data_IF_433343196651
#
_entry.id   IF_433343196651
#
_cell.length_a   1.000
_cell.length_b   1.000
_cell.length_c   1.000
_cell.angle_alpha   90.00
_cell.angle_beta   90.00
_cell.angle_gamma   90.00
#
_symmetry.space_group_name_H-M   'P 1'
#
loop_
_entity.id
_entity.type
_entity.pdbx_description
1 polymer ?
#
# COMPACT_ATOMS: atom_id res chain seq x y z
N UNK A 1 -14.11 -2.25 -32.22
CA UNK A 1 -13.39 -2.48 -30.61
C UNK A 1 -11.72 -2.96 -31.15
N UNK A 2 -10.45 -2.31 -31.22
CA UNK A 2 -9.29 -2.37 -31.67
C UNK A 2 -8.74 -2.63 -30.34
N UNK A 3 -8.04 -3.69 -30.20
CA UNK A 3 -7.62 -4.14 -28.79
C UNK A 3 -6.31 -3.39 -29.13
N UNK A 4 -6.20 -2.75 -27.77
CA UNK A 4 -4.79 -2.00 -27.63
C UNK A 4 -3.73 -3.27 -27.53
N UNK A 5 -2.99 -3.16 -28.51
CA UNK A 5 -1.84 -4.42 -28.98
C UNK A 5 -0.80 -3.58 -27.77
N UNK A 6 -0.96 -3.54 -26.12
CA UNK A 6 0.62 -3.51 -25.62
C UNK A 6 1.06 -4.40 -25.37
N UNK A 7 2.28 -4.06 -26.55
CA UNK A 7 3.56 -4.98 -26.54
C UNK A 7 4.04 -4.70 -25.32
N UNK A 8 4.35 -5.14 -24.45
CA UNK A 8 5.16 -4.52 -23.07
C UNK A 8 6.42 -4.09 -23.17
N UNK A 9 7.44 -3.82 -22.40
CA UNK A 9 8.34 -3.33 -22.56
C UNK A 9 8.95 -4.70 -22.54
N UNK A 10 10.36 -4.22 -23.47
CA UNK A 10 11.14 -5.49 -23.68
C UNK A 10 12.46 -5.12 -22.77
N UNK A 11 13.47 -6.33 -22.08
CA UNK A 11 14.40 -6.40 -21.36
C UNK A 11 15.83 -6.84 -22.54
N UNK A 12 16.37 -6.40 -22.57
CA UNK A 12 17.70 -7.24 -23.14
C UNK A 12 19.07 -6.75 -22.40
N UNK A 13 19.77 -7.36 -21.72
CA UNK A 13 21.31 -6.98 -21.46
C UNK A 13 21.50 -5.95 -20.51
N UNK A 14 20.22 -5.63 -19.18
CA UNK A 14 19.90 -4.52 -18.20
C UNK A 14 19.58 -3.00 -19.10
N UNK A 15 18.76 -3.44 -20.25
CA UNK A 15 18.22 -2.32 -20.93
C UNK A 15 16.89 -2.59 -21.09
N UNK A 16 15.69 -2.04 -20.82
CA UNK A 16 14.44 -1.71 -21.00
C UNK A 16 14.22 -1.29 -21.80
N UNK A 17 13.10 -1.28 -22.83
CA UNK A 17 12.92 -0.64 -24.47
C UNK A 17 11.29 0.34 -23.94
N UNK A 18 11.31 0.95 -24.06
CA UNK A 18 9.88 1.53 -23.50
C UNK A 18 9.09 1.61 -24.57
N UNK A 19 9.89 1.28 -25.93
CA UNK A 19 9.13 1.56 -27.09
C UNK A 19 9.55 0.68 -28.30
N UNK A 20 8.98 -0.75 -28.15
CA UNK A 20 9.65 -1.53 -29.02
C UNK A 20 9.56 -1.98 -30.29
N UNK A 21 8.25 -0.81 -30.67
CA UNK A 21 7.76 -0.97 -32.08
C UNK A 21 9.24 0.71 -33.13
N UNK A 22 9.57 1.28 -31.85
CA UNK A 22 11.07 1.97 -32.84
C UNK A 22 11.96 1.17 -33.41
N UNK A 23 12.66 -0.16 -32.64
CA UNK A 23 12.74 -1.15 -33.76
C UNK A 23 12.97 -1.29 -35.22
N UNK A 24 11.40 -1.16 -35.67
CA UNK A 24 10.50 -1.09 -36.82
C UNK A 24 11.39 0.25 -37.33
N UNK A 25 12.35 1.05 -37.16
CA UNK A 25 12.89 1.74 -37.74
C UNK A 25 14.27 1.40 -38.28
N UNK A 26 14.93 0.03 -37.53
CA UNK A 26 15.92 -0.08 -38.12
C UNK A 26 15.76 -0.96 -39.87
N UNK A 27 14.42 -0.86 -40.05
CA UNK A 27 13.80 -1.44 -41.37
C UNK A 27 14.71 -0.18 -42.85
N UNK A 28 14.55 0.93 -42.03
CA UNK A 28 15.40 2.24 -42.91
C UNK A 28 16.34 2.25 -43.54
N UNK A 29 17.56 1.44 -42.51
CA UNK A 29 18.84 1.54 -43.17
C UNK A 29 18.76 -0.02 -44.31
N UNK A 30 18.69 -0.91 -43.47
CA UNK A 30 18.51 -2.02 -44.18
C UNK A 30 17.89 -1.89 -45.70
N UNK A 31 17.00 -1.32 -46.05
CA UNK A 31 16.15 -0.98 -47.35
C UNK A 31 17.09 -0.07 -48.23
N UNK A 32 18.09 1.13 -47.34
CA UNK A 32 19.03 1.50 -48.26
C UNK A 32 20.22 1.10 -48.87
N UNK A 33 20.24 -0.06 -47.87
CA UNK A 33 21.24 -0.78 -48.20
C UNK A 33 21.42 -1.89 -49.42
N UNK A 34 19.88 -2.42 -49.02
CA UNK A 34 19.47 -3.17 -50.60
C UNK A 34 19.39 -2.12 -51.54
N UNK A 35 18.83 -0.78 -51.68
CA UNK A 35 18.65 -0.05 -52.71
C UNK A 35 20.17 0.14 -53.52
N UNK A 36 20.61 0.27 -52.31
CA UNK A 36 22.27 0.91 -52.82
C UNK A 36 22.86 -0.42 -53.65
N UNK A 37 22.48 -1.67 -53.07
CA UNK A 37 22.92 -3.03 -53.81
C UNK A 37 22.24 -3.36 -55.04
N UNK A 38 21.15 -2.62 -55.19
CA UNK A 38 20.23 -2.79 -56.70
C UNK A 38 21.09 -2.39 -58.25
N UNK A 39 21.50 -3.40 -58.97
CA UNK A 39 22.15 -2.79 -60.46
C UNK A 39 21.30 -1.48 -60.84
N UNK A 40 22.23 -0.59 -60.56
CA UNK A 40 21.86 0.75 -61.70
C UNK A 40 21.86 0.53 -62.79
N UNK A 41 20.95 0.80 -63.99
CA UNK A 41 21.07 0.86 -65.21
C UNK A 41 22.30 2.02 -65.59
N UNK A 42 23.22 2.28 -66.38
CA UNK A 42 24.32 3.11 -66.24
C UNK A 42 23.15 3.79 -66.81
N UNK A 43 23.42 5.51 -66.74
CA UNK A 43 22.43 6.65 -66.39
C UNK A 43 23.13 6.89 -68.23
N UNK A 44 22.42 7.02 -69.27
CA UNK A 44 22.63 7.12 -70.70
C UNK A 44 22.88 8.73 -70.42
N UNK A 45 24.00 8.82 -70.28
CA UNK A 45 24.70 10.20 -71.08
C UNK A 45 24.76 10.04 -72.56
N UNK A 46 24.45 10.99 -72.61
CA UNK A 46 24.03 11.36 -74.55
C UNK A 46 25.42 12.34 -74.50
N UNK A 47 26.51 11.22 -74.33
CA UNK A 47 27.71 11.88 -74.95
C UNK A 47 27.30 11.42 -76.71
N UNK A 48 27.88 12.79 -77.58
CA UNK A 48 27.35 13.07 -78.68
C UNK A 48 28.26 12.53 -79.54
N UNK A 49 28.41 10.87 -79.38
CA UNK A 49 29.44 9.95 -79.86
C UNK A 49 28.96 9.15 -80.24
N UNK A 50 27.66 9.50 -81.37
CA UNK A 50 27.29 7.98 -82.34
C UNK A 50 27.89 7.56 -83.35
N UNK A 51 29.11 8.46 -83.22
CA UNK A 51 30.48 8.34 -84.94
C UNK A 51 31.24 7.02 -83.89
N UNK A 52 31.67 6.87 -82.54
CA UNK A 52 32.45 5.71 -81.71
C UNK A 52 31.32 4.61 -81.57
N UNK A 53 29.77 5.11 -81.49
CA UNK A 53 29.21 3.40 -81.05
C UNK A 53 29.00 2.91 -82.68
N UNK A 54 29.06 3.37 -83.70
CA UNK A 54 29.19 2.70 -85.24
C UNK A 54 30.56 1.32 -85.35
N UNK A 55 32.01 2.08 -84.40
CA UNK A 55 32.96 1.39 -84.58
C UNK A 55 33.21 0.33 -83.78
N UNK A 56 32.66 0.51 -82.81
CA UNK A 56 32.07 -0.86 -82.06
C UNK A 56 31.13 -1.90 -82.04
N UNK A 57 30.14 -1.33 -83.12
CA UNK A 57 28.98 -2.63 -83.63
C UNK A 57 29.13 -3.59 -84.07
N UNK A 58 30.64 -3.54 -84.41
CA UNK A 58 31.51 -4.50 -85.21
C UNK A 58 32.38 -5.58 -84.21
N UNK A 59 32.85 -5.46 -82.80
CA UNK A 59 33.40 -5.49 -81.78
C UNK A 59 32.28 -6.75 -81.29
N UNK A 60 32.53 -8.34 -81.08
CA UNK A 60 31.86 -9.17 -80.48
C UNK A 60 31.77 -8.87 -79.06
N UNK A 61 30.42 -9.31 -78.75
CA UNK A 61 29.80 -8.81 -77.50
C UNK A 61 30.76 -9.91 -76.26
N UNK A 62 31.70 -9.11 -75.62
CA UNK A 62 32.02 -9.84 -74.54
C UNK A 62 31.05 -9.29 -73.40
N UNK A 63 30.34 -10.62 -72.65
CA UNK A 63 29.89 -10.19 -71.48
C UNK A 63 30.40 -9.13 -70.57
N UNK A 64 30.34 -7.89 -70.18
CA UNK A 64 30.97 -6.79 -69.65
C UNK A 64 30.78 -7.14 -68.11
N UNK A 65 31.63 -7.66 -67.60
CA UNK A 65 31.83 -8.38 -65.73
C UNK A 65 31.43 -7.19 -64.98
N UNK A 66 30.36 -6.81 -64.62
CA UNK A 66 29.98 -5.60 -63.97
C UNK A 66 30.67 -4.98 -63.17
N UNK A 67 31.01 -3.82 -63.06
CA UNK A 67 31.96 -3.92 -62.00
C UNK A 67 31.14 -3.05 -60.82
N UNK A 68 31.41 -3.88 -60.16
CA UNK A 68 30.46 -3.46 -58.54
C UNK A 68 31.30 -2.57 -58.09
N UNK A 69 30.52 -1.58 -58.15
CA UNK A 69 31.13 -0.07 -57.30
C UNK A 69 31.09 -0.19 -56.37
N UNK A 70 32.16 -0.11 -55.43
CA UNK A 70 31.99 -0.47 -53.94
C UNK A 70 31.18 0.48 -53.30
N UNK A 71 30.41 -0.44 -52.27
CA UNK A 71 29.34 1.26 -51.47
C UNK A 71 30.59 2.06 -50.95
N UNK A 72 30.11 3.46 -51.19
CA UNK A 72 30.60 4.30 -51.21
C UNK A 72 31.14 4.66 -48.99
N UNK A 73 32.07 5.04 -49.08
CA UNK A 73 32.51 4.91 -47.82
C UNK A 73 31.40 6.01 -46.41
N UNK A 74 30.93 6.66 -47.23
CA UNK A 74 29.67 7.64 -46.88
C UNK A 74 28.43 7.21 -46.52
N UNK A 75 28.22 5.81 -47.19
CA UNK A 75 27.04 5.59 -46.96
C UNK A 75 27.03 4.67 -45.80
N UNK A 76 28.18 3.88 -45.40
CA UNK A 76 28.69 3.84 -43.58
C UNK A 76 27.80 4.44 -42.48
N UNK A 77 29.05 5.77 -42.64
CA UNK A 77 28.15 6.33 -41.58
C UNK A 77 26.66 6.78 -41.89
N UNK A 78 25.89 7.29 -42.73
CA UNK A 78 25.00 7.31 -42.70
C UNK A 78 24.03 5.94 -42.46
N UNK A 79 24.26 4.81 -42.58
CA UNK A 79 23.64 3.70 -41.77
C UNK A 79 24.00 3.84 -40.09
N UNK A 80 25.25 4.16 -40.07
CA UNK A 80 25.41 4.09 -38.23
C UNK A 80 24.34 5.20 -37.68
N UNK A 81 23.82 6.39 -38.68
CA UNK A 81 23.22 7.21 -37.70
C UNK A 81 21.83 6.84 -37.90
N UNK A 82 21.59 6.34 -38.71
CA UNK A 82 20.21 5.69 -38.89
C UNK A 82 19.94 4.71 -37.66
N UNK A 83 20.39 3.84 -37.38
CA UNK A 83 20.41 3.01 -36.27
C UNK A 83 20.81 3.38 -35.11
N UNK A 84 21.29 4.47 -34.71
CA UNK A 84 21.27 5.24 -33.41
C UNK A 84 19.89 5.63 -33.52
N UNK A 85 20.01 6.49 -34.31
CA UNK A 85 18.01 6.91 -34.23
C UNK A 85 17.57 5.97 -33.95
N UNK A 86 17.47 5.31 -34.72
CA UNK A 86 16.35 3.86 -34.44
C UNK A 86 16.50 3.28 -32.68
N UNK A 87 17.56 3.21 -32.24
CA UNK A 87 17.55 2.92 -30.84
C UNK A 87 16.82 3.89 -29.87
N UNK A 88 17.80 5.47 -30.44
CA UNK A 88 16.99 6.28 -29.58
C UNK A 88 15.65 5.93 -29.61
N UNK A 89 14.73 6.11 -30.84
CA UNK A 89 13.40 6.14 -31.14
C UNK A 89 12.62 4.61 -29.78
N UNK A 90 13.66 4.17 -30.34
CA UNK A 90 13.16 2.70 -29.08
C UNK A 90 12.93 2.86 -27.49
N UNK A 91 13.52 4.37 -27.37
CA UNK A 91 13.35 4.49 -25.68
C UNK A 91 14.61 3.86 -24.79
N UNK A 92 15.49 3.45 -25.00
CA UNK A 92 16.45 2.61 -24.51
C UNK A 92 16.46 3.13 -22.85
N UNK A 93 16.29 2.82 -21.81
CA UNK A 93 16.50 3.30 -20.28
C UNK A 93 17.34 2.10 -19.96
N UNK A 94 18.60 2.40 -19.51
CA UNK A 94 19.12 1.33 -18.41
C UNK A 94 17.94 0.58 -17.60
N UNK A 95 18.13 -0.57 -16.84
CA UNK A 95 17.57 -0.69 -16.14
C UNK A 95 18.73 -0.32 -14.64
N UNK A 96 18.02 0.57 -14.15
CA UNK A 96 18.21 1.17 -13.26
C UNK A 96 18.26 -0.03 -12.07
N UNK A 97 19.28 -0.53 -11.81
CA UNK A 97 19.42 -1.39 -10.39
C UNK A 97 18.17 -0.82 -9.46
N UNK A 98 16.92 -1.30 -9.54
CA UNK A 98 15.86 -0.73 -9.20
C UNK A 98 15.98 -0.77 -7.36
N UNK A 99 16.29 0.53 -7.24
CA UNK A 99 15.91 0.38 -5.51
C UNK A 99 15.01 0.17 -5.21
N UNK A 100 15.23 -1.37 -4.59
CA UNK A 100 14.58 -1.92 -4.04
C UNK A 100 13.91 -1.70 -3.06
N UNK A 101 12.08 -1.41 -3.12
CA UNK A 101 11.30 -0.48 -2.71
C UNK A 101 11.22 -1.05 -0.89
N UNK A 102 11.33 -0.17 0.03
CA UNK A 102 11.09 -0.62 1.31
C UNK A 102 9.63 -1.20 1.34
N UNK A 103 9.75 -2.29 2.33
CA UNK A 103 8.69 -2.80 3.20
C UNK A 103 8.03 -2.37 4.03
N UNK A 104 6.80 -2.01 3.96
CA UNK A 104 5.74 -1.66 5.35
C UNK A 104 5.59 -2.92 6.27
N UNK A 105 5.65 -2.94 7.06
CA UNK A 105 5.44 -4.43 8.31
C UNK A 105 4.54 -3.93 8.99
N UNK A 106 2.93 -3.97 9.09
CA UNK A 106 1.97 -3.53 10.04
C UNK A 106 1.74 -4.95 11.00
N UNK A 107 2.19 -4.93 12.36
CA UNK A 107 1.71 -5.96 13.38
C UNK A 107 0.97 -5.72 14.39
N UNK A 108 0.01 -6.95 14.02
CA UNK A 108 -1.09 -6.82 14.98
C UNK A 108 -0.53 -7.33 16.77
N UNK A 109 -1.22 -5.69 17.41
CA UNK A 109 -0.32 -6.23 18.67
C UNK A 109 -1.96 -6.57 19.69
N UNK A 110 -3.04 -6.79 19.08
CA UNK A 110 -4.34 -7.54 20.00
C UNK A 110 -4.03 -8.78 21.38
N UNK A 111 -4.68 -8.75 21.95
CA UNK A 111 -4.39 -9.63 22.97
C UNK A 111 -3.97 -11.44 22.73
N UNK A 112 -4.53 -11.90 21.18
CA UNK A 112 -4.39 -13.18 21.09
C UNK A 112 -3.01 -13.51 20.06
N UNK A 113 -2.53 -12.60 19.74
CA UNK A 113 -1.23 -12.40 19.24
C UNK A 113 -0.13 -12.96 20.62
N UNK A 114 -0.58 -12.60 22.05
CA UNK A 114 0.14 -13.27 23.01
C UNK A 114 -0.32 -14.60 23.79
N UNK A 115 -0.95 -14.83 23.23
CA UNK A 115 -1.83 -15.99 23.60
C UNK A 115 -0.54 -17.28 23.20
N UNK A 116 -0.33 -18.76 23.85
CA UNK A 116 0.70 -19.62 23.48
C UNK A 116 0.39 -20.23 22.03
N UNK A 117 1.45 -20.53 21.04
CA UNK A 117 0.96 -21.37 20.01
C UNK A 117 0.07 -22.58 20.19
N UNK A 118 0.40 -23.02 21.38
CA UNK A 118 -0.69 -24.39 21.93
C UNK A 118 -0.44 -24.72 23.61
N UNK A 119 -0.90 -25.70 23.51
CA UNK A 119 -1.49 -25.78 25.35
C UNK A 119 0.22 -25.98 26.09
N UNK A 120 0.73 -26.73 24.93
CA UNK A 120 2.26 -27.40 25.35
C UNK A 120 2.87 -26.52 24.77
N UNK A 121 3.08 -25.29 23.96
CA UNK A 121 4.25 -24.97 23.59
C UNK A 121 4.57 -23.75 23.99
N UNK A 122 6.03 -23.69 24.39
CA UNK A 122 6.71 -22.47 25.17
C UNK A 122 6.77 -21.26 24.26
N UNK A 123 6.56 -21.23 23.29
CA UNK A 123 6.48 -19.74 22.52
C UNK A 123 5.13 -19.13 22.37
N UNK A 124 5.08 -17.72 22.45
CA UNK A 124 3.91 -16.82 21.77
C UNK A 124 3.65 -16.69 20.54
N UNK A 125 1.82 -16.66 19.99
CA UNK A 125 1.61 -16.28 18.44
C UNK A 125 2.78 -15.55 17.91
N UNK A 126 3.17 -14.57 18.96
CA UNK A 126 3.14 -13.13 18.20
C UNK A 126 5.32 -13.34 17.49
N UNK A 127 5.65 -14.00 18.27
CA UNK A 127 7.07 -14.74 18.41
C UNK A 127 7.29 -15.36 16.79
N UNK A 128 6.28 -16.19 17.06
CA UNK A 128 6.27 -17.03 15.75
C UNK A 128 5.95 -16.33 14.60
N UNK A 129 5.02 -15.69 14.45
CA UNK A 129 4.19 -14.85 13.25
C UNK A 129 5.87 -13.88 12.76
N UNK A 130 6.47 -13.32 13.88
CA UNK A 130 7.58 -12.34 13.56
C UNK A 130 8.74 -13.81 12.70
N UNK A 131 8.53 -14.92 13.20
CA UNK A 131 9.82 -15.13 13.08
C UNK A 131 9.46 -15.97 11.27
N UNK A 132 8.26 -16.22 10.84
CA UNK A 132 7.48 -16.77 9.88
C UNK A 132 7.93 -15.25 8.46
N UNK A 133 7.47 -14.20 9.56
CA UNK A 133 8.02 -12.87 8.68
C UNK A 133 8.89 -12.54 8.05
N UNK A 134 10.02 -13.02 9.03
CA UNK A 134 11.46 -12.88 8.68
C UNK A 134 12.00 -14.00 7.41
N UNK A 135 11.68 -15.04 7.48
CA UNK A 135 11.92 -15.96 6.84
C UNK A 135 11.31 -15.90 5.98
N UNK A 136 9.96 -15.57 5.38
CA UNK A 136 9.30 -14.88 4.07
C UNK A 136 10.37 -13.69 3.75
N UNK A 137 10.38 -12.83 4.35
CA UNK A 137 11.11 -11.31 4.08
C UNK A 137 12.49 -11.53 3.41
N UNK A 138 13.06 -12.63 3.62
CA UNK A 138 14.56 -13.18 3.54
C UNK A 138 14.37 -14.12 2.13
N UNK A 139 13.37 -14.89 2.06
CA UNK A 139 12.95 -15.29 0.53
C UNK A 139 12.51 -14.46 -0.20
N UNK A 140 11.89 -13.05 -0.06
CA UNK A 140 11.50 -12.01 -1.10
C UNK A 140 13.00 -11.63 -1.27
N UNK A 141 14.19 -11.61 -0.46
CA UNK A 141 15.44 -10.74 -0.64
C UNK A 141 15.12 -9.07 0.06
N UNK A 142 14.38 -9.18 0.80
CA UNK A 142 13.88 -8.10 1.64
C UNK A 142 15.07 -7.90 2.99
N UNK A 143 16.21 -7.03 2.44
CA UNK A 143 17.11 -6.81 3.72
C UNK A 143 16.55 -5.93 4.80
N UNK A 144 16.85 -6.22 5.79
CA UNK A 144 17.03 -5.51 6.77
C UNK A 144 16.50 -3.60 7.27
N UNK A 145 16.98 -3.14 6.34
CA UNK A 145 17.60 -1.48 6.21
C UNK A 145 16.39 -1.82 5.49
N UNK A 146 15.63 -2.66 4.50
CA UNK A 146 14.58 -1.76 3.98
C UNK A 146 12.79 -2.46 4.47
N UNK A 147 13.08 -2.65 5.72
CA UNK A 147 12.03 -3.30 6.64
C UNK A 147 11.81 -2.15 7.19
N UNK A 148 10.01 -1.49 7.13
CA UNK A 148 9.65 -0.18 7.87
C UNK A 148 8.39 -1.00 8.93
N UNK A 149 8.60 -0.95 9.88
CA UNK A 149 7.72 -1.86 11.04
C UNK A 149 6.61 -0.53 11.65
N UNK A 150 5.29 -0.97 11.82
CA UNK A 150 4.37 0.20 12.38
C UNK A 150 3.67 -0.99 13.37
N UNK A 151 2.78 -0.57 14.40
CA UNK A 151 1.89 -1.36 15.23
C UNK A 151 0.68 -0.76 14.65
N UNK A 152 0.65 0.41 13.55
CA UNK A 152 -0.66 0.95 13.26
C UNK A 152 -1.63 2.41 13.92
N UNK A 153 -0.52 2.75 14.93
CA UNK A 153 -0.56 3.81 15.68
C UNK A 153 1.30 4.47 15.71
N UNK A 154 1.04 5.91 15.38
CA UNK A 154 2.04 6.22 15.27
C UNK A 154 3.33 6.05 14.10
N UNK A 155 4.36 6.08 14.30
CA UNK A 155 5.72 6.47 13.00
C UNK A 155 6.32 4.61 12.25
N UNK A 156 7.08 4.82 11.78
CA UNK A 156 7.16 3.17 11.73
C UNK A 156 8.97 3.99 11.67
N UNK A 157 9.30 2.54 12.17
CA UNK A 157 10.49 2.00 12.64
C UNK A 157 11.86 0.90 12.02
N UNK A 158 12.64 1.55 11.68
CA UNK A 158 13.68 0.33 10.78
C UNK A 158 14.29 0.34 11.13
N UNK A 159 14.36 -1.64 10.77
CA UNK A 159 15.35 -2.17 10.76
C UNK A 159 14.78 -3.68 10.92
N UNK A 160 15.96 -5.01 11.57
CA UNK A 160 16.19 -6.42 11.13
C UNK A 160 14.68 -6.87 11.55
N UNK A 161 14.18 -6.01 12.70
CA UNK A 161 13.03 -6.46 13.65
C UNK A 161 12.65 -5.68 14.56
N UNK A 162 11.45 -6.06 14.90
CA UNK A 162 10.32 -4.68 15.59
C UNK A 162 10.85 -4.39 16.92
N UNK A 163 10.62 -3.10 17.46
CA UNK A 163 10.73 -2.91 18.42
C UNK A 163 11.03 -3.61 20.18
N UNK A 164 11.89 -4.13 20.51
CA UNK A 164 11.41 -5.45 21.19
C UNK A 164 10.02 -5.30 22.54
N UNK A 165 10.03 -3.88 22.67
CA UNK A 165 8.80 -3.74 23.66
C UNK A 165 7.45 -4.34 22.98
N UNK A 166 7.35 -4.35 21.54
CA UNK A 166 6.37 -4.80 21.04
C UNK A 166 5.89 -6.63 21.15
N UNK A 167 7.11 -7.07 22.00
CA UNK A 167 7.17 -8.52 22.00
C UNK A 167 6.09 -8.82 23.53
N UNK A 168 5.78 -7.80 24.15
CA UNK A 168 5.02 -7.82 25.41
C UNK A 168 3.85 -7.37 24.97
N UNK A 169 2.95 -7.46 25.83
CA UNK A 169 1.40 -7.06 25.63
C UNK A 169 1.57 -5.69 26.15
N UNK A 170 0.78 -4.63 25.20
CA UNK A 170 0.73 -3.59 25.34
C UNK A 170 -0.04 -3.45 26.95
N UNK A 171 0.27 -2.36 27.71
CA UNK A 171 -0.40 -2.04 28.66
C UNK A 171 -1.66 -1.68 28.79
N UNK A 172 -2.39 -1.21 28.05
CA UNK A 172 -3.58 -1.03 27.44
C UNK A 172 -3.94 -1.88 26.20
N UNK A 173 -4.70 -3.16 26.45
CA UNK A 173 -5.48 -3.69 25.54
C UNK A 173 -5.74 -3.08 23.86
N UNK A 174 -5.27 -3.76 22.84
CA UNK A 174 -5.61 -2.51 21.32
C UNK A 174 -6.44 -4.30 21.05
N UNK A 175 -7.36 -3.53 20.02
CA UNK A 175 -8.02 -4.37 18.95
C UNK A 175 -7.17 -4.67 17.67
N UNK A 176 -7.30 -5.49 16.81
CA UNK A 176 -6.57 -5.60 15.37
C UNK A 176 -6.48 -4.32 14.90
N UNK A 177 -5.30 -4.11 14.48
CA UNK A 177 -5.29 -2.82 12.98
C UNK A 177 -6.45 -2.84 12.24
N UNK A 178 -7.11 -1.84 11.68
CA UNK A 178 -7.83 -1.39 10.66
C UNK A 178 -7.21 -1.82 9.12
N UNK A 179 -7.22 -3.03 9.46
CA UNK A 179 -6.18 -3.68 7.84
C UNK A 179 -6.97 -2.84 6.41
N UNK A 180 -7.95 -2.58 6.19
CA UNK A 180 -8.17 -1.80 4.99
C UNK A 180 -7.40 -0.22 4.70
N UNK A 181 -6.96 -0.02 5.88
CA UNK A 181 -6.20 1.59 5.58
C UNK A 181 -5.12 1.41 5.22
N UNK A 182 -4.72 -0.23 5.14
CA UNK A 182 -3.36 -0.28 4.76
C UNK A 182 -3.35 -1.41 3.90
N UNK A 183 -4.05 -1.10 3.06
CA UNK A 183 -4.12 -2.21 1.80
C UNK A 183 -3.63 -1.69 0.83
N UNK A 184 -1.93 -1.63 0.64
CA UNK A 184 -1.54 -1.33 -0.51
C UNK A 184 -0.38 -1.97 -0.95
N UNK A 185 0.43 -2.03 -2.04
CA UNK A 185 1.46 -2.43 -2.19
C UNK A 185 2.66 -1.73 -1.87
N UNK A 186 3.30 -3.42 -1.13
CA UNK A 186 4.56 -2.97 -0.52
C UNK A 186 4.50 -3.21 1.08
N UNK A 187 3.19 -3.59 1.59
CA UNK A 187 2.69 -3.75 2.76
C UNK A 187 2.49 -4.70 2.93
N UNK A 188 3.28 -5.91 4.46
CA UNK A 188 2.97 -6.68 4.85
C UNK A 188 2.31 -6.61 6.45
N UNK A 189 1.06 -7.62 6.05
CA UNK A 189 -0.14 -7.41 7.73
C UNK A 189 0.79 -8.78 8.36
N UNK A 190 0.49 -8.26 9.79
CA UNK A 190 1.01 -9.54 10.70
C UNK A 190 0.51 -10.26 11.62
N UNK A 191 -0.35 -10.96 11.71
CA UNK A 191 -1.28 -11.42 12.99
C UNK A 191 -0.93 -13.04 12.80
N UNK A 192 -1.90 -13.23 13.74
CA UNK A 192 -2.50 -14.67 14.68
C UNK A 192 -2.93 -15.51 13.66
N UNK A 193 -4.10 -14.63 13.13
CA UNK A 193 -5.24 -15.26 12.13
C UNK A 193 -5.21 -14.99 10.52
N UNK A 194 -6.03 -15.73 10.05
CA UNK A 194 -5.95 -15.32 8.56
C UNK A 194 -7.17 -15.19 7.73
N UNK A 195 -7.92 -14.50 8.80
CA UNK A 195 -9.30 -13.80 9.03
C UNK A 195 -8.63 -12.51 8.01
N UNK A 196 -7.73 -12.18 7.17
CA UNK A 196 -8.30 -11.00 6.81
C UNK A 196 -9.42 -9.94 5.88
N UNK A 197 -9.80 -9.18 5.93
CA UNK A 197 -10.19 -8.42 5.10
C UNK A 197 -9.71 -8.68 3.65
N UNK A 198 -10.75 -9.36 2.69
CA UNK A 198 -9.88 -9.25 1.18
C UNK A 198 -8.98 -8.45 0.78
N UNK A 199 -7.83 -8.94 1.11
CA UNK A 199 -6.76 -7.65 0.81
C UNK A 199 -6.74 -8.01 -1.00
N UNK A 200 -6.63 -6.72 -1.38
CA UNK A 200 -6.45 -6.56 -2.76
C UNK A 200 -4.96 -6.64 -3.22
N UNK A 201 -4.01 -5.56 -2.37
CA UNK A 201 -2.82 -5.38 -2.55
C UNK A 201 -1.66 -5.56 -1.91
N UNK A 202 -2.57 -5.45 0.00
CA UNK A 202 -1.42 -5.55 0.97
C UNK A 202 -1.08 -7.22 0.70
N UNK A 203 0.50 -7.75 1.02
CA UNK A 203 0.66 -8.83 1.90
C UNK A 203 0.21 -9.45 2.89
N UNK A 204 -0.58 -10.64 3.30
CA UNK A 204 -0.37 -10.89 4.57
C UNK A 204 0.45 -12.37 4.79
N UNK A 205 0.61 -12.36 6.67
CA UNK A 205 1.47 -13.45 7.15
C UNK A 205 0.43 -13.63 8.52
N UNK A 206 0.12 -14.93 8.53
CA UNK A 206 -0.53 -15.21 9.64
C UNK A 206 0.38 -16.43 10.81
N UNK A 207 0.69 -16.03 11.51
CA UNK A 207 1.30 -17.78 12.52
C UNK A 207 -0.21 -18.68 12.87
N UNK A 208 -1.12 -18.62 12.67
CA UNK A 208 -2.20 -19.32 13.00
C UNK A 208 -1.87 -19.67 14.79
N UNK A 209 -2.21 -21.02 15.52
CA UNK A 209 -2.31 -21.26 16.68
C UNK A 209 -3.53 -22.09 17.20
N UNK A 210 -3.19 -22.83 17.80
CA UNK A 210 -4.14 -24.01 18.74
C UNK A 210 -5.23 -22.82 19.20
N UNK A 211 -6.58 -23.76 19.96
CA UNK A 211 -7.12 -23.19 20.89
C UNK A 211 -6.38 -23.23 22.11
N UNK A 212 -6.72 -21.74 23.14
CA UNK A 212 -6.00 -21.51 24.39
C UNK A 212 -6.85 -21.41 25.23
N UNK A 213 -7.79 -21.96 26.25
CA UNK A 213 -8.44 -22.14 26.97
C UNK A 213 -7.94 -20.63 28.27
N UNK A 214 -8.77 -20.01 28.81
CA UNK A 214 -8.43 -18.93 29.78
C UNK A 214 -9.57 -18.09 30.03
N UNK A 215 -9.80 -17.06 30.64
CA UNK A 215 -9.93 -15.71 30.88
C UNK A 215 -10.63 -15.22 29.23
N UNK A 216 -11.89 -15.12 29.07
CA UNK A 216 -12.64 -14.07 28.22
C UNK A 216 -13.40 -13.30 28.86
N UNK A 217 -13.36 -11.84 28.12
CA UNK A 217 -14.38 -10.33 28.44
C UNK A 217 -15.65 -10.92 29.40
N UNK A 218 -16.30 -9.98 30.07
CA UNK A 218 -17.50 -10.11 31.03
C UNK A 218 -17.58 -11.22 32.17
N UNK A 219 -16.22 -11.16 32.65
CA UNK A 219 -16.23 -12.54 33.82
C UNK A 219 -16.43 -14.07 33.58
N UNK A 220 -16.18 -14.46 32.04
CA UNK A 220 -16.21 -15.53 31.60
C UNK A 220 -15.24 -15.92 31.20
N UNK A 221 -15.03 -17.39 31.49
CA UNK A 221 -13.75 -18.08 31.40
C UNK A 221 -14.14 -19.33 30.42
N UNK A 222 -13.78 -19.83 29.68
CA UNK A 222 -13.50 -20.55 28.48
C UNK A 222 -12.44 -22.12 28.69
N UNK A 223 -13.28 -22.96 29.08
CA UNK A 223 -12.16 -23.69 29.12
C UNK A 223 -11.76 -24.93 28.00
N UNK A 224 -12.44 -24.61 27.03
CA UNK A 224 -12.33 -25.09 25.70
C UNK A 224 -13.41 -25.67 24.93
N UNK A 225 -13.88 -26.35 25.47
CA UNK A 225 -15.80 -26.72 25.44
C UNK A 225 -16.77 -25.70 26.20
N UNK A 226 -16.79 -25.48 27.51
CA UNK A 226 -17.60 -24.87 27.55
C UNK A 226 -17.54 -23.43 27.86
N UNK A 227 -18.15 -22.66 28.13
CA UNK A 227 -18.10 -21.35 28.69
C UNK A 227 -18.97 -21.07 30.05
N UNK A 228 -17.64 -20.99 31.24
CA UNK A 228 -18.03 -20.74 32.44
C UNK A 228 -18.00 -19.11 32.92
N UNK A 229 -19.02 -18.75 33.88
CA UNK A 229 -19.31 -17.58 34.79
C UNK A 229 -18.09 -17.95 35.61
N UNK A 230 -17.07 -17.00 35.93
CA UNK A 230 -16.22 -17.52 36.79
C UNK A 230 -17.00 -16.75 38.58
N UNK A 231 -17.36 -17.44 39.34
CA UNK A 231 -18.02 -16.57 40.59
C UNK A 231 -16.70 -16.08 40.95
N UNK A 232 -17.29 -14.88 40.81
CA UNK A 232 -15.95 -13.54 41.03
C UNK A 232 -16.14 -13.68 42.69
N UNK A 233 -14.81 -14.20 43.45
CA UNK A 233 -15.09 -14.43 44.94
C UNK A 233 -14.70 -13.60 45.52
N UNK A 234 -15.25 -11.99 46.05
CA UNK A 234 -14.88 -11.01 46.51
C UNK A 234 -15.82 -10.26 46.37
N UNK A 235 -15.94 -8.51 47.01
CA UNK A 235 -17.01 -7.64 46.94
C UNK A 235 -16.91 -6.81 45.32
N UNK A 236 -17.60 -7.62 44.83
CA UNK A 236 -17.80 -6.83 43.21
C UNK A 236 -16.48 -6.51 42.54
N UNK A 237 -15.56 -6.55 42.52
CA UNK A 237 -14.28 -6.18 41.73
C UNK A 237 -14.69 -6.18 40.39
N UNK A 238 -14.55 -4.76 40.15
CA UNK A 238 -14.92 -4.64 38.67
C UNK A 238 -14.10 -5.01 37.85
N UNK A 239 -14.65 -5.58 36.62
CA UNK A 239 -13.49 -5.67 36.03
C UNK A 239 -13.06 -4.78 35.19
N UNK A 240 -13.20 -3.67 35.37
CA UNK A 240 -12.97 -2.41 35.32
C UNK A 240 -14.17 -1.36 35.40
N UNK A 241 -13.61 0.23 35.15
CA UNK A 241 -14.55 0.98 34.98
C UNK A 241 -14.73 1.73 34.16
N UNK A 242 -15.52 2.44 33.92
CA UNK A 242 -15.93 3.39 32.91
C UNK A 242 -16.10 4.78 33.82
N UNK A 243 -14.93 5.79 33.41
CA UNK A 243 -14.81 7.38 34.02
C UNK A 243 -15.71 8.43 33.17
N UNK A 244 -16.92 8.58 33.82
CA UNK A 244 -17.34 9.62 33.46
C UNK A 244 -16.56 11.01 33.81
N UNK A 245 -17.29 12.47 32.47
CA UNK A 245 -16.87 13.51 32.69
C UNK A 245 -18.30 14.89 31.64
N UNK A 246 -18.53 15.00 33.47
CA UNK A 246 -19.61 15.98 32.78
C UNK A 246 -20.81 15.91 31.67
N UNK A 247 -20.92 14.67 31.71
CA UNK A 247 -21.88 14.15 31.33
C UNK A 247 -23.86 14.58 31.14
N UNK A 248 -24.60 14.98 30.22
CA UNK A 248 -25.98 15.20 30.28
C UNK A 248 -26.87 13.80 31.52
N UNK A 249 -27.09 14.44 32.16
CA UNK A 249 -27.91 13.22 33.40
C UNK A 249 -28.37 11.70 32.30
N UNK A 250 -29.26 12.61 31.47
CA UNK A 250 -30.00 10.99 30.93
C UNK A 250 -28.56 10.35 29.64
N UNK A 251 -27.59 10.64 29.42
CA UNK A 251 -26.63 10.22 28.67
C UNK A 251 -25.69 9.11 30.21
N UNK A 252 -25.54 9.88 30.95
CA UNK A 252 -25.29 9.22 32.35
C UNK A 252 -26.02 8.11 33.10
N UNK A 253 -27.02 8.45 32.64
CA UNK A 253 -27.94 7.25 33.19
C UNK A 253 -28.05 6.24 32.55
N UNK A 254 -27.96 5.84 30.61
CA UNK A 254 -27.78 5.55 30.04
C UNK A 254 -26.67 4.31 30.01
N UNK A 255 -25.41 5.16 30.42
CA UNK A 255 -24.34 4.40 30.29
C UNK A 255 -24.13 3.80 32.04
N UNK A 256 -24.75 4.25 32.91
CA UNK A 256 -24.94 3.55 33.82
C UNK A 256 -25.70 1.86 33.59
N UNK A 257 -26.68 2.55 33.14
CA UNK A 257 -27.37 0.69 33.00
C UNK A 257 -26.73 0.46 32.14
N UNK A 258 -25.66 0.48 30.62
CA UNK A 258 -25.31 -0.07 30.28
C UNK A 258 -23.82 -0.84 30.61
N UNK A 259 -23.07 -0.47 31.68
CA UNK A 259 -22.24 -0.34 32.84
C UNK A 259 -22.65 -1.84 33.48
N UNK A 260 -24.24 -1.66 33.97
CA UNK A 260 -24.46 -2.50 34.91
C UNK A 260 -24.79 -3.57 34.07
N UNK A 261 -25.14 -3.91 32.83
CA UNK A 261 -25.74 -5.15 32.38
C UNK A 261 -24.35 -5.99 32.44
N UNK A 262 -23.00 -5.20 31.77
CA UNK A 262 -21.56 -5.79 31.61
C UNK A 262 -20.94 -5.95 32.83
N UNK A 263 -21.49 -5.37 34.16
CA UNK A 263 -20.69 -5.84 35.67
C UNK A 263 -19.29 -5.46 35.47
N UNK A 264 -19.66 -3.78 35.07
CA UNK A 264 -18.46 -3.17 34.98
C UNK A 264 -18.79 -1.78 35.99
N UNK A 265 -17.79 -1.04 36.33
CA UNK A 265 -17.82 0.02 37.37
C UNK A 265 -17.89 1.43 36.71
N UNK A 266 -19.08 2.26 37.32
CA UNK A 266 -19.00 3.66 36.54
C UNK A 266 -18.42 4.81 37.75
N UNK A 267 -18.44 5.80 37.18
CA UNK A 267 -17.97 6.73 38.08
C UNK A 267 -16.29 6.62 37.91
N UNK A 268 -16.01 7.45 39.91
CA UNK A 268 -14.96 6.86 40.27
C UNK A 268 -15.12 5.50 40.94
N UNK A 269 -13.72 4.75 39.86
CA UNK A 269 -13.74 3.35 39.98
C UNK A 269 -12.30 2.62 40.67
N UNK A 270 -12.20 1.62 41.23
CA UNK A 270 -11.20 0.88 41.62
C UNK A 270 -10.94 -0.27 40.23
N UNK A 271 -9.69 -0.41 39.86
CA UNK A 271 -9.36 -1.37 38.68
C UNK A 271 -9.12 -0.84 37.58
N UNK A 272 -8.42 -1.40 36.73
CA UNK A 272 -8.29 -0.87 34.75
C UNK A 272 -9.38 -0.13 34.35
N UNK A 273 -9.09 1.79 33.87
CA UNK A 273 -10.03 2.18 33.45
C UNK A 273 -10.31 1.65 31.84
N UNK A 274 -11.65 0.94 31.98
CA UNK A 274 -11.54 0.71 30.48
C UNK A 274 -12.63 1.45 28.98
N UNK A 275 -12.67 2.76 29.80
CA UNK A 275 -13.55 3.64 28.77
C UNK A 275 -13.33 4.65 29.29
N UNK A 276 -13.48 6.02 28.86
CA UNK A 276 -13.44 7.58 29.02
C UNK A 276 -14.61 8.04 28.30
N UNK A 277 -16.01 8.87 28.64
CA UNK A 277 -17.17 8.83 28.12
C UNK A 277 -17.60 10.60 28.83
N UNK A 278 -16.79 11.59 28.39
CA UNK A 278 -16.63 12.63 28.38
C UNK A 278 -17.46 14.11 27.99
N UNK A 279 -17.88 14.84 27.81
CA UNK A 279 -18.27 15.87 27.53
C UNK A 279 -17.17 17.10 27.40
N UNK A 280 -17.48 17.67 26.14
CA UNK A 280 -16.16 19.04 26.28
C UNK A 280 -16.68 19.86 25.98
N UNK A 281 -16.68 21.06 26.88
CA UNK A 281 -16.65 22.65 26.97
C UNK A 281 -18.40 22.62 27.48
N UNK A 282 -18.32 24.33 27.68
CA UNK A 282 -19.19 24.51 28.15
C UNK A 282 -20.64 24.53 27.07
N UNK A 283 -21.82 24.29 27.07
CA UNK A 283 -22.80 23.97 26.22
C UNK A 283 -22.86 25.83 25.37
N UNK A 284 -23.18 25.50 24.25
CA UNK A 284 -23.43 26.63 23.41
C UNK A 284 -24.70 27.33 23.51
N UNK A 285 -25.10 28.54 23.57
CA UNK A 285 -26.73 29.16 23.47
C UNK A 285 -27.22 28.65 22.46
N UNK A 286 -26.82 27.88 21.38
CA UNK A 286 -27.71 27.41 20.21
C UNK A 286 -27.79 25.87 20.34
N UNK A 287 -29.13 25.61 20.18
CA UNK A 287 -29.13 24.11 20.56
C UNK A 287 -29.89 24.06 18.56
N UNK A 288 -29.30 22.48 18.65
CA UNK A 288 -29.47 21.71 17.38
C UNK A 288 -30.21 20.25 17.22
N UNK A 289 -30.65 19.54 16.02
CA UNK A 289 -31.31 18.64 16.24
C UNK A 289 -29.77 18.12 15.39
N UNK A 290 -29.44 16.83 16.00
CA UNK A 290 -28.52 15.91 16.00
C UNK A 290 -29.09 14.54 15.48
N UNK A 291 -28.82 13.54 14.44
CA UNK A 291 -29.00 11.45 14.27
C UNK A 291 -28.73 10.75 13.58
N UNK A 292 -28.66 10.31 14.23
CA UNK A 292 -28.47 8.40 13.13
C UNK A 292 -28.95 7.55 13.44
N UNK A 293 -29.11 6.55 12.44
CA UNK A 293 -29.40 5.11 12.92
C UNK A 293 -31.48 5.11 12.73
N UNK A 294 -31.91 6.78 12.52
CA UNK A 294 -33.71 6.66 12.62
C UNK A 294 -34.08 7.51 14.05
N UNK A 295 -32.99 7.88 14.49
CA UNK A 295 -33.39 8.60 16.09
C UNK A 295 -32.34 10.15 16.18
N UNK A 296 -33.15 10.47 16.55
CA UNK A 296 -32.47 12.28 16.80
C UNK A 296 -32.85 12.46 18.36
N UNK A 297 -31.56 13.46 18.22
CA UNK A 297 -31.44 14.26 19.56
C UNK A 297 -31.28 16.01 19.43
N UNK A 298 -31.72 16.52 20.28
CA UNK A 298 -32.02 17.76 20.35
C UNK A 298 -30.74 18.05 21.65
N UNK A 299 -30.24 19.19 21.47
CA UNK A 299 -29.45 19.43 22.48
C UNK A 299 -28.37 20.60 22.20
N UNK A 300 -28.21 21.59 23.59
CA UNK A 300 -27.09 22.47 23.04
C UNK A 300 -25.88 21.65 22.67
N UNK A 301 -24.64 22.01 21.74
CA UNK A 301 -23.89 21.75 21.50
C UNK A 301 -22.47 22.87 22.25
N UNK A 302 -21.02 22.00 22.20
CA UNK A 302 -20.37 23.14 22.17
C UNK A 302 -19.53 23.55 20.62
N UNK A 303 -19.07 25.03 20.01
CA UNK A 303 -19.62 25.16 18.87
C UNK A 303 -18.11 24.56 17.96
N UNK A 304 -17.23 24.19 18.79
CA UNK A 304 -15.52 23.51 18.24
C UNK A 304 -16.05 22.28 17.92
N UNK A 305 -17.65 21.41 18.30
CA UNK A 305 -17.38 20.12 17.67
C UNK A 305 -17.09 19.52 19.42
N UNK A 306 -16.65 18.11 18.80
CA UNK A 306 -15.94 16.60 19.03
C UNK A 306 -14.31 17.10 18.96
N UNK A 307 -13.57 16.89 19.40
CA UNK A 307 -12.17 16.81 19.10
C UNK A 307 -11.97 15.13 17.92
N UNK A 308 -11.19 15.52 16.72
CA UNK A 308 -10.75 14.51 15.67
C UNK A 308 -9.61 14.06 16.15
N UNK A 309 -9.16 14.54 17.17
CA UNK A 309 -7.36 13.96 17.85
C UNK A 309 -7.62 14.29 19.43
N UNK A 310 -6.95 13.18 20.07
CA UNK A 310 -6.08 13.41 21.65
C UNK A 310 -4.94 13.43 21.94
N UNK A 311 -4.57 13.29 23.23
CA UNK A 311 -3.17 13.10 23.46
C UNK A 311 -2.80 10.97 23.49
N UNK A 312 -3.75 10.64 23.12
CA UNK A 312 -3.87 9.11 22.99
C UNK A 312 -4.08 8.45 21.17
N UNK A 313 -5.04 9.60 20.09
CA UNK A 313 -4.65 9.40 18.66
C UNK A 313 -5.48 9.94 18.20
N UNK A 314 -6.21 10.13 17.38
CA UNK A 314 -6.82 10.32 16.55
C UNK A 314 -8.28 9.56 16.26
N UNK A 315 -8.92 10.47 16.48
CA UNK A 315 -10.81 10.19 17.33
C UNK A 315 -11.16 10.29 15.77
N UNK A 316 -12.09 9.11 15.62
CA UNK A 316 -13.50 8.94 14.74
C UNK A 316 -14.56 10.02 14.77
N UNK A 317 -15.31 10.63 13.99
CA UNK A 317 -16.53 11.03 13.75
C UNK A 317 -17.47 9.87 13.86
N UNK A 318 -18.43 10.09 15.12
CA UNK A 318 -19.42 8.76 15.16
C UNK A 318 -21.03 9.82 14.68
N UNK A 319 -21.21 10.57 15.58
CA UNK A 319 -22.27 11.64 15.15
C UNK A 319 -21.78 12.98 14.63
N UNK A 320 -22.43 12.98 13.19
CA UNK A 320 -22.07 14.11 12.38
C UNK A 320 -22.59 15.93 12.77
N UNK A 321 -21.90 16.97 12.36
CA UNK A 321 -20.54 16.93 11.70
C UNK A 321 -19.80 16.92 13.55
N UNK A 322 -19.18 16.17 13.40
CA UNK A 322 -18.21 15.70 14.95
C UNK A 322 -18.85 16.47 15.90
N UNK A 323 -19.93 15.73 16.03
CA UNK A 323 -20.36 15.92 17.48
C UNK A 323 -20.37 15.35 18.81
N UNK A 324 -20.32 13.89 18.42
CA UNK A 324 -19.33 12.66 19.05
C UNK A 324 -18.76 12.18 18.39
N UNK A 325 -17.35 11.93 18.81
CA UNK A 325 -16.08 11.57 18.21
C UNK A 325 -15.70 10.32 19.19
N UNK A 326 -15.26 9.49 18.58
CA UNK A 326 -14.66 8.11 19.94
C UNK A 326 -13.19 7.05 19.18
N UNK A 327 -12.91 6.73 19.54
CA UNK A 327 -11.67 5.65 19.26
C UNK A 327 -11.23 4.77 20.55
N UNK A 328 -10.60 4.02 21.09
CA UNK A 328 -10.29 3.52 21.80
C UNK A 328 -10.14 3.27 23.25
N UNK A 329 -11.12 3.10 23.75
CA UNK A 329 -11.15 3.81 25.17
C UNK A 329 -11.72 4.86 25.66
N UNK A 330 -12.43 5.39 24.77
CA UNK A 330 -12.74 6.96 24.71
C UNK A 330 -14.28 6.94 23.55
N UNK A 331 -14.94 7.83 24.31
CA UNK A 331 -15.98 8.82 23.45
C UNK A 331 -16.00 10.49 24.22
N UNK A 332 -15.98 10.62 22.94
CA UNK A 332 -15.78 12.30 23.45
C UNK A 332 -17.12 13.13 22.52
N UNK A 333 -17.72 13.86 23.47
CA UNK A 333 -19.48 14.51 22.82
C UNK A 333 -19.12 15.96 23.19
N UNK A 334 -19.52 16.82 22.14
CA UNK A 334 -19.59 18.35 22.18
C UNK A 334 -20.95 18.73 22.61
N UNK A 335 -21.81 17.42 23.43
CA UNK A 335 -23.24 18.08 24.01
C UNK A 335 -23.14 18.37 25.62
N UNK A 336 -23.16 19.63 25.80
CA UNK A 336 -23.42 20.24 26.97
C UNK A 336 -25.29 19.96 27.34
N UNK A 337 -25.80 19.41 27.51
CA UNK A 337 -27.34 18.90 27.37
C UNK A 337 -28.10 18.51 26.68
N UNK A 338 -29.19 17.50 26.69
CA UNK A 338 -29.81 16.98 26.17
C UNK A 338 -31.20 17.53 26.41
N UNK A 339 -32.52 18.00 25.80
CA UNK A 339 -33.58 18.67 25.52
C UNK A 339 -34.47 17.13 25.36
N UNK A 340 -34.05 17.10 23.81
CA UNK A 340 -35.18 15.66 23.60
C UNK A 340 -34.52 14.78 22.78
N UNK A 341 -34.96 13.39 23.20
CA UNK A 341 -34.43 12.57 22.37
C UNK A 341 -36.27 12.48 21.08
N UNK A 342 -35.79 12.22 20.38
CA UNK A 342 -37.31 11.65 18.84
C UNK A 342 -36.44 10.39 18.24
N UNK A 343 -37.42 9.90 17.90
CA UNK A 343 -37.73 8.69 16.70
C UNK A 343 -37.73 7.42 17.59
N UNK A 344 -36.93 5.89 17.25
CA UNK A 344 -37.22 5.01 18.16
C UNK A 344 -35.91 5.00 18.99
N UNK A 345 -36.45 4.78 20.48
CA UNK A 345 -35.73 3.98 21.76
C UNK A 345 -34.78 2.94 21.56
N UNK A 346 -35.19 2.36 20.58
CA UNK A 346 -34.51 0.58 20.70
C UNK A 346 -33.52 0.98 19.89
N UNK A 347 -33.74 1.79 18.67
CA UNK A 347 -32.46 2.86 17.28
C UNK A 347 -31.36 3.27 18.25
N UNK A 348 -32.09 4.07 19.18
CA UNK A 348 -30.98 4.80 19.91
C UNK A 348 -30.50 4.06 21.02
N UNK A 349 -30.71 3.25 21.75
CA UNK A 349 -30.39 2.71 22.43
C UNK A 349 -29.26 1.28 21.83
N UNK A 350 -29.27 1.05 21.25
CA UNK A 350 -28.81 -0.39 20.23
C UNK A 350 -27.66 0.59 19.49
N UNK A 351 -27.83 2.12 18.86
CA UNK A 351 -26.68 2.60 18.24
C UNK A 351 -25.64 2.83 19.34
N UNK A 352 -26.00 3.58 20.44
CA UNK A 352 -25.08 4.03 21.48
C UNK A 352 -24.23 2.92 22.19
N UNK A 353 -25.32 1.85 22.07
CA UNK A 353 -24.27 0.52 22.80
C UNK A 353 -23.57 -0.14 22.04
N UNK A 354 -23.31 -0.11 20.46
CA UNK A 354 -22.56 -0.57 19.67
C UNK A 354 -21.26 1.05 19.57
N UNK A 355 -21.83 2.07 19.64
CA UNK A 355 -20.74 2.91 19.85
C UNK A 355 -19.82 2.79 21.53
N UNK A 356 -20.22 2.18 22.76
CA UNK A 356 -19.93 1.89 24.36
C UNK A 356 -18.93 0.41 23.55
N UNK A 357 -19.57 -0.46 23.17
CA UNK A 357 -18.98 -1.70 22.15
C UNK A 357 -17.41 -1.36 21.93
N UNK A 358 -17.61 -0.90 21.02
CA UNK A 358 -17.02 -0.32 20.05
C UNK A 358 -15.55 0.29 20.88
N UNK A 359 -16.19 1.17 21.58
CA UNK A 359 -15.02 1.87 21.92
C UNK A 359 -14.19 1.35 23.51
N UNK A 360 -15.06 0.41 23.99
CA UNK A 360 -14.26 -0.44 25.06
C UNK A 360 -13.07 -1.04 25.32
N UNK A 361 -12.41 -0.98 26.13
CA UNK A 361 -11.19 -1.47 25.58
C UNK A 361 -11.54 -2.74 26.32
N UNK A 362 -10.59 -3.92 26.14
CA UNK A 362 -10.77 -5.33 26.54
C UNK A 362 -10.47 -5.21 28.26
N UNK A 363 -10.50 -6.26 29.26
CA UNK A 363 -10.02 -6.30 30.57
C UNK A 363 -8.92 -6.78 30.30
N UNK A 364 -7.68 -6.27 30.98
CA UNK A 364 -6.51 -6.74 30.79
C UNK A 364 -6.65 -8.40 31.53
N UNK A 365 -5.72 -9.07 30.56
CA UNK A 365 -5.69 -10.60 30.79
C UNK A 365 -6.75 -11.20 30.71
N UNK A 366 -7.45 -10.48 29.73
CA UNK A 366 -8.85 -11.27 29.25
C UNK A 366 -8.60 -11.33 27.61
N UNK A 367 -8.71 -12.10 26.72
CA UNK A 367 -8.66 -12.47 25.09
C UNK A 367 -10.14 -13.05 24.63
N UNK A 368 -10.65 -12.07 23.32
CA UNK A 368 -11.96 -12.72 22.67
C UNK A 368 -12.06 -13.76 23.00
N UNK A 369 -12.84 -14.62 22.57
CA UNK A 369 -13.62 -15.69 22.24
C UNK A 369 -13.17 -16.68 21.09
N UNK A 370 -13.56 -15.71 19.95
CA UNK A 370 -12.55 -16.05 18.99
C UNK A 370 -11.07 -15.92 18.55
N UNK A 371 -10.11 -15.35 19.54
CA UNK A 371 -9.13 -14.85 19.74
C UNK A 371 -8.21 -16.64 20.34
N UNK A 372 -9.47 -17.10 21.06
CA UNK A 372 -9.04 -18.17 22.27
C UNK A 372 -9.36 -19.32 21.30
N UNK A 373 -10.35 -19.57 20.45
CA UNK A 373 -11.13 -20.70 19.91
C UNK A 373 -9.72 -21.21 19.03
N UNK A 374 -8.52 -20.72 18.48
CA UNK A 374 -7.61 -21.00 17.48
C UNK A 374 -7.53 -19.85 16.65
N UNK A 375 -6.38 -19.26 16.29
CA UNK A 375 -6.49 -18.86 15.29
C UNK A 375 -6.53 -19.68 13.88
N UNK A 376 -6.06 -20.81 14.11
CA UNK A 376 -6.13 -22.10 12.34
C UNK A 376 -4.55 -22.37 11.84
N UNK A 377 -4.72 -22.98 10.96
CA UNK A 377 -3.24 -22.57 10.31
C UNK A 377 -2.66 -21.52 9.92
N UNK A 378 -1.74 -21.26 10.96
CA UNK A 378 -1.04 -20.14 9.78
C UNK A 378 -0.73 -20.11 8.08
N UNK A 379 -0.36 -19.31 7.77
CA UNK A 379 -0.55 -18.96 6.05
C UNK A 379 0.05 -17.41 6.01
N UNK A 380 0.33 -17.22 4.79
CA UNK A 380 0.80 -16.55 4.29
C UNK A 380 -0.19 -16.13 2.50
N UNK A 381 0.18 -14.79 1.54
CA UNK A 381 -0.44 -14.34 0.76
C UNK A 381 0.05 -13.20 0.09
N UNK A 382 0.86 -13.14 -1.05
CA UNK A 382 1.84 -12.56 -1.40
C UNK A 382 0.11 -11.41 -2.58
N UNK A 383 0.38 -10.35 -1.96
CA UNK A 383 -0.13 -9.45 -2.46
C UNK A 383 0.41 -8.83 -3.81
N UNK A 384 0.41 -7.64 -4.35
CA UNK A 384 0.81 -6.96 -5.33
C UNK A 384 2.12 -6.31 -5.00
N UNK A 385 3.05 -7.10 -5.75
CA UNK A 385 4.55 -6.10 -5.63
C UNK A 385 4.35 -4.71 -5.42
N UNK A 386 5.22 -4.04 -4.43
CA UNK A 386 5.45 -2.90 -4.13
C UNK A 386 5.94 -1.96 -5.41
N UNK A 387 4.86 -1.69 -5.83
CA UNK A 387 5.38 0.14 -7.12
C UNK A 387 6.41 0.28 -6.89
N UNK A 388 7.74 0.33 -7.35
CA UNK A 388 8.80 0.97 -7.51
C UNK A 388 8.32 1.79 -7.59
N UNK A 389 8.47 2.97 -6.21
CA UNK A 389 8.54 4.49 -6.25
C UNK A 389 8.94 4.87 -7.32
N UNK A 390 8.51 5.19 -8.15
CA UNK A 390 8.18 6.66 -9.05
C UNK A 390 8.10 7.67 -8.01
N UNK A 391 9.32 7.96 -6.92
CA UNK A 391 9.19 9.11 -6.04
C UNK A 391 9.55 9.98 -7.25
N UNK A 392 8.31 10.49 -7.09
CA UNK A 392 8.09 11.84 -8.15
C UNK A 392 9.13 13.10 -6.67
N UNK A 393 10.12 13.31 -6.95
CA UNK A 393 10.91 13.90 -6.24
C UNK A 393 10.32 15.45 -6.60
N UNK A 394 9.51 16.04 -5.54
CA UNK A 394 8.72 17.23 -5.76
C UNK A 394 10.43 17.89 -5.25
N UNK A 395 11.03 18.52 -6.18
CA UNK A 395 11.99 18.84 -6.53
C UNK A 395 12.76 18.77 -7.75
N UNK A 396 12.64 19.87 -8.09
CA UNK A 396 13.14 19.91 -10.05
C UNK A 396 14.23 19.78 -10.09
N UNK A 397 14.57 18.63 -10.74
CA UNK A 397 15.55 18.18 -11.54
C UNK A 397 15.23 17.31 -12.76
N UNK A 398 14.98 18.13 -13.57
CA UNK A 398 14.62 17.09 -15.42
C UNK A 398 15.30 15.99 -14.75
N UNK A 399 14.74 14.38 -15.20
CA UNK A 399 15.81 13.20 -14.34
C UNK A 399 16.85 13.56 -15.64
N UNK A 400 18.09 12.69 -15.24
CA UNK A 400 18.93 12.41 -16.10
C UNK A 400 18.12 11.23 -16.85
N UNK A 401 17.20 10.51 -16.71
CA UNK A 401 16.27 9.52 -17.47
C UNK A 401 16.15 9.99 -18.88
N UNK A 402 16.79 11.46 -19.09
CA UNK A 402 16.89 11.62 -21.05
C UNK A 402 17.68 12.08 -21.57
N UNK A 403 19.15 11.67 -20.95
CA UNK A 403 20.18 11.62 -21.15
C UNK A 403 20.89 10.95 -22.41
N UNK A 404 20.75 9.05 -22.07
CA UNK A 404 21.16 8.32 -23.16
C UNK A 404 20.11 8.54 -24.01
N UNK A 405 18.87 8.65 -24.56
CA UNK A 405 18.39 9.26 -25.35
C UNK A 405 18.59 10.42 -26.19
N UNK A 406 19.22 11.32 -25.72
CA UNK A 406 19.50 12.78 -26.09
C UNK A 406 21.18 12.84 -26.60
N UNK A 407 21.88 11.16 -25.67
CA UNK A 407 23.36 11.46 -26.02
C UNK A 407 23.10 10.19 -27.85
N UNK A 408 22.35 9.46 -27.94
CA UNK A 408 21.82 8.65 -29.07
C UNK A 408 21.55 9.46 -29.70
N UNK A 409 20.66 10.53 -29.75
CA UNK A 409 20.27 11.39 -30.69
C UNK A 409 21.41 12.45 -31.25
N UNK A 410 22.25 12.84 -30.08
CA UNK A 410 23.31 13.76 -30.12
C UNK A 410 24.44 12.80 -31.03
N UNK A 411 24.66 11.71 -31.33
CA UNK A 411 25.18 10.80 -31.93
C UNK A 411 24.92 10.84 -33.47
N UNK A 412 23.69 9.94 -33.37
CA UNK A 412 23.14 10.17 -34.45
C UNK A 412 23.43 11.91 -35.48
N UNK A 413 22.82 12.72 -35.15
CA UNK A 413 22.83 14.08 -35.66
C UNK A 413 24.26 14.20 -35.84
N UNK A 414 25.42 13.88 -35.49
CA UNK A 414 26.80 14.27 -35.54
C UNK A 414 27.36 13.14 -36.65
N UNK A 415 26.79 12.06 -36.77
CA UNK A 415 27.70 10.94 -38.03
C UNK A 415 26.70 11.34 -39.48
N UNK A 416 25.35 11.79 -39.05
CA UNK A 416 24.55 12.62 -40.46
C UNK A 416 25.27 13.75 -40.76
N UNK A 417 26.11 14.82 -40.47
CA UNK A 417 26.65 16.00 -40.34
C UNK A 417 27.49 15.17 -40.91
N UNK A 418 28.71 14.23 -40.76
CA UNK A 418 29.90 13.81 -41.07
C UNK A 418 30.09 13.38 -42.46
N UNK A 419 28.24 12.45 -42.58
CA UNK A 419 28.03 11.82 -43.66
C UNK A 419 27.84 13.20 -44.91
N UNK A 420 26.99 14.10 -44.80
CA UNK A 420 26.59 15.33 -45.26
C UNK A 420 28.09 16.07 -46.26
N UNK A 421 29.11 16.05 -45.12
CA UNK A 421 30.86 16.51 -45.20
C UNK A 421 31.25 15.97 -46.70
N UNK A 422 31.13 14.68 -45.66
CA UNK A 422 32.02 13.58 -46.69
C UNK A 422 31.14 13.28 -48.25
N UNK A 423 29.56 13.61 -48.75
CA UNK A 423 29.41 13.63 -49.51
C UNK A 423 29.30 15.00 -50.34
N UNK A 424 29.77 16.15 -49.61
CA UNK A 424 29.49 17.05 -50.34
C UNK A 424 30.99 17.70 -51.22
N UNK A 425 32.35 16.90 -50.83
CA UNK A 425 33.36 17.21 -51.16
C UNK A 425 33.81 16.54 -52.44
N UNK A 426 32.80 15.50 -53.14
CA UNK A 426 32.97 14.54 -54.26
C UNK A 426 31.99 15.19 -55.60
#
# INVERSE_FOLDING_TARGET
MMLPLSLGAMELGGVVWTRPLGFLALLLPLLLVLWARRPQAPAEQATGALAHWQALAHKDSVPSRGVRRGVAGSLWWLLASLVLAALALAGPRLARASAAADWKLLIDRSPSMYLALGPDAEGLRIEEALLRAEAWLDELGVGPERRLWSEGQGGFERGALPPSDWLRPPSRPRGAPRWERFDAPGWLWISDRGDFPRALNASYLSSGGAAIPGPIGGGFTWDGTQITRQPVEGPAHQLGWVALGNLPEELEQFVGLWCEERGLGFGAGQGPKLLSVEAQGEAGADSAWAGRDGWRLLGAWHPGGAPSSDPLGPLEPWLAPGLVSWGPGRVVLALGSVQEISGDPAEFALSWSRLLDGALLEVPGTVSLPGRRGAGSGGHHLGSEPALGHVAAAGGEVPEESALEAWLLLAALCLAGAWGVLAGSR
#
